data_IF_859180833909
#
_entry.id   IF_859180833909
#
_cell.length_a   1.000
_cell.length_b   1.000
_cell.length_c   1.000
_cell.angle_alpha   90.00
_cell.angle_beta   90.00
_cell.angle_gamma   90.00
#
_symmetry.space_group_name_H-M   'P 1'
#
loop_
_entity.id
_entity.type
_entity.pdbx_description
1 polymer ?
#
# COMPACT_ATOMS: atom_id res chain seq x y z
N UNK A 1 -10.00 -26.21 1.95
CA UNK A 1 -10.50 -24.93 1.84
C UNK A 1 -8.76 -24.66 2.82
N UNK A 2 -8.64 -23.23 1.75
CA UNK A 2 -7.47 -22.64 2.46
C UNK A 2 -8.18 -21.47 3.06
N UNK A 3 -7.49 -21.82 4.86
CA UNK A 3 -7.85 -20.99 5.89
C UNK A 3 -7.05 -19.54 6.09
N UNK A 4 -6.30 -19.04 5.33
CA UNK A 4 -5.39 -17.77 5.42
C UNK A 4 -5.53 -16.64 4.44
N UNK A 5 -5.21 -15.48 5.47
CA UNK A 5 -5.59 -14.09 4.10
C UNK A 5 -4.80 -14.09 2.77
N UNK A 6 -5.08 -14.47 1.85
CA UNK A 6 -4.16 -14.30 0.90
C UNK A 6 -3.39 -13.02 0.63
N UNK A 7 -3.97 -12.26 1.12
CA UNK A 7 -3.14 -10.72 0.77
C UNK A 7 -2.26 -10.78 2.07
N UNK A 8 -2.23 -11.21 3.30
CA UNK A 8 -1.27 -11.68 4.30
C UNK A 8 0.16 -12.35 3.69
N UNK A 9 -0.37 -13.69 2.97
CA UNK A 9 0.49 -14.63 2.44
C UNK A 9 1.28 -13.81 2.08
N UNK A 10 0.75 -13.16 0.70
CA UNK A 10 2.02 -12.06 -0.24
C UNK A 10 2.60 -11.54 -0.10
N UNK A 11 2.16 -10.79 1.15
CA UNK A 11 2.70 -9.70 2.00
C UNK A 11 4.67 -10.55 2.51
N UNK A 12 3.97 -11.46 2.71
CA UNK A 12 4.88 -12.36 3.80
C UNK A 12 6.28 -12.64 2.67
N UNK A 13 5.39 -13.25 1.01
CA UNK A 13 6.47 -13.58 0.54
C UNK A 13 7.50 -12.17 -0.50
N UNK A 14 6.73 -11.39 -0.33
CA UNK A 14 7.31 -10.22 -1.04
C UNK A 14 8.56 -10.24 0.03
N UNK A 15 8.19 -9.87 1.08
CA UNK A 15 9.22 -9.44 1.94
C UNK A 15 10.44 -10.46 2.66
N UNK A 16 10.04 -11.58 2.30
CA UNK A 16 11.23 -12.81 2.22
C UNK A 16 11.97 -12.78 1.09
N UNK A 17 11.41 -12.32 -0.36
CA UNK A 17 12.39 -11.93 -1.23
C UNK A 17 12.85 -11.02 -1.27
N UNK A 18 12.39 -9.85 -0.69
CA UNK A 18 13.13 -8.29 -0.73
C UNK A 18 14.72 -8.27 0.12
N UNK A 19 14.82 -9.42 0.86
CA UNK A 19 15.99 -9.80 1.54
C UNK A 19 17.03 -10.61 0.94
N UNK A 20 16.77 -11.11 -0.11
CA UNK A 20 17.99 -11.41 -0.89
C UNK A 20 18.09 -10.84 -2.53
N UNK A 21 16.77 -10.28 -2.76
CA UNK A 21 16.79 -10.12 -4.34
C UNK A 21 16.76 -8.15 -4.64
N UNK A 22 17.44 -7.99 -3.14
CA UNK A 22 17.88 -6.60 -3.65
C UNK A 22 17.12 -5.21 -3.94
N UNK A 23 16.96 -4.63 -4.83
CA UNK A 23 16.26 -3.70 -5.39
C UNK A 23 15.32 -4.55 -6.03
N UNK A 24 14.83 -5.60 -6.71
CA UNK A 24 13.76 -5.94 -7.43
C UNK A 24 12.91 -6.51 -6.16
N UNK A 25 13.51 -7.37 -5.48
CA UNK A 25 12.57 -7.52 -4.33
C UNK A 25 12.20 -6.97 -3.44
N UNK A 26 12.90 -5.85 -3.36
CA UNK A 26 12.26 -4.25 -2.81
C UNK A 26 10.70 -3.95 -3.20
N UNK A 27 10.84 -3.72 -4.71
CA UNK A 27 10.19 -3.18 -6.15
C UNK A 27 8.78 -3.67 -5.26
N UNK A 28 8.74 -5.34 -5.64
CA UNK A 28 7.68 -6.76 -5.40
C UNK A 28 6.81 -5.84 -3.80
N UNK A 29 7.95 -5.77 -3.02
CA UNK A 29 7.10 -5.28 -1.65
C UNK A 29 6.70 -4.06 -1.77
N UNK A 30 7.28 -3.18 -2.08
CA UNK A 30 6.52 -1.91 -2.22
C UNK A 30 5.69 -1.49 -3.27
N UNK A 31 5.33 -2.34 -4.75
CA UNK A 31 4.29 -2.83 -4.52
C UNK A 31 3.04 -3.06 -4.24
N UNK A 32 3.31 -3.94 -3.83
CA UNK A 32 2.12 -4.19 -2.59
C UNK A 32 1.50 -3.74 -1.47
N UNK A 33 2.63 -2.97 -1.11
CA UNK A 33 2.33 -2.07 0.10
C UNK A 33 1.72 -0.51 -0.66
N UNK A 34 1.79 -0.47 -1.93
CA UNK A 34 1.41 0.89 -2.79
C UNK A 34 0.32 0.16 -3.08
N UNK A 35 -0.25 -0.52 -3.30
CA UNK A 35 -1.53 -1.57 -3.75
C UNK A 35 -2.15 -1.48 -2.42
N UNK A 36 -2.12 -1.56 -1.31
CA UNK A 36 -2.72 -1.72 0.47
C UNK A 36 -2.92 -0.16 0.51
N UNK A 37 -2.01 0.76 0.33
CA UNK A 37 -2.48 2.15 0.64
C UNK A 37 -3.34 2.62 -0.65
N UNK A 38 -3.43 2.16 -1.61
CA UNK A 38 -4.75 2.37 -2.77
C UNK A 38 -6.10 2.28 -2.07
N UNK A 39 -6.16 1.13 -1.14
CA UNK A 39 -7.42 1.02 0.03
C UNK A 39 -7.41 1.52 0.84
N UNK A 40 -7.31 2.45 1.20
CA UNK A 40 -7.15 3.46 2.36
C UNK A 40 -7.82 4.45 1.76
N UNK A 41 -8.64 5.38 2.64
CA UNK A 41 -9.33 6.48 2.32
C UNK A 41 -8.31 7.88 2.22
N UNK A 42 -7.61 8.07 2.79
CA UNK A 42 -5.96 8.53 3.05
C UNK A 42 -5.71 8.90 1.41
N UNK A 43 -5.47 7.62 0.38
CA UNK A 43 -5.36 7.43 -1.02
C UNK A 43 -6.38 8.12 -1.40
N UNK A 44 -7.51 7.49 -1.26
CA UNK A 44 -8.72 8.36 -1.84
C UNK A 44 -9.01 9.81 -2.04
N UNK A 45 -8.53 10.11 -1.06
CA UNK A 45 -8.92 11.38 -0.80
C UNK A 45 -7.63 12.38 -2.06
N UNK A 46 -6.88 12.09 -1.86
CA UNK A 46 -5.62 12.09 -2.96
C UNK A 46 -6.52 12.25 -4.40
N UNK A 47 -6.31 11.20 -4.82
CA UNK A 47 -7.58 10.58 -6.01
C UNK A 47 -8.91 11.70 -6.55
N UNK A 48 -9.35 11.61 -5.26
CA UNK A 48 -10.22 12.51 -5.61
C UNK A 48 -10.55 14.08 -5.72
N UNK A 49 -9.28 14.54 -4.78
CA UNK A 49 -8.84 16.16 -4.90
C UNK A 49 -9.03 16.51 -6.53
N UNK A 50 -7.43 15.53 -6.69
CA UNK A 50 -7.06 15.45 -8.18
C UNK A 50 -8.24 15.40 -9.64
N UNK A 51 -9.37 14.41 -8.72
CA UNK A 51 -10.22 14.47 -10.41
C UNK A 51 -11.12 15.78 -10.10
N UNK A 52 -11.31 16.71 -8.81
CA UNK A 52 -11.92 17.48 -8.32
C UNK A 52 -10.93 18.71 -8.43
N UNK A 53 -10.11 18.82 -9.33
CA UNK A 53 -9.29 19.63 -9.27
C UNK A 53 -8.56 20.77 -8.23
N UNK A 54 -9.23 20.28 -6.64
CA UNK A 54 -9.20 21.33 -5.31
C UNK A 54 -7.63 20.82 -4.90
N UNK A 55 -6.94 21.54 -3.82
CA UNK A 55 -6.04 20.64 -2.77
C UNK A 55 -6.73 19.73 -2.28
N UNK A 56 -5.70 18.40 -2.50
CA UNK A 56 -6.33 17.68 -0.84
C UNK A 56 -5.82 17.89 0.47
N UNK A 57 -6.66 17.37 1.05
CA UNK A 57 -6.48 17.96 2.66
C UNK A 57 -6.43 16.35 3.67
N UNK A 58 -5.69 16.19 4.00
CA UNK A 58 -5.06 15.08 4.23
C UNK A 58 -4.95 15.47 5.90
N UNK A 59 -5.40 16.65 6.26
CA UNK A 59 -5.03 16.47 7.86
C UNK A 59 -6.49 15.81 8.54
N UNK A 60 -7.08 15.05 8.37
CA UNK A 60 -8.44 14.62 8.73
C UNK A 60 -7.99 13.11 9.26
N UNK A 61 -6.75 12.34 8.33
CA UNK A 61 -6.43 11.47 8.93
C UNK A 61 -5.26 11.10 9.92
N UNK A 62 -5.19 10.68 10.63
CA UNK A 62 -4.43 10.49 11.73
C UNK A 62 -3.05 10.29 11.64
N UNK A 63 -2.18 10.52 11.99
CA UNK A 63 -0.31 10.54 12.31
C UNK A 63 -0.31 9.60 12.88
N UNK A 64 0.09 8.20 12.47
CA UNK A 64 0.55 7.53 13.17
C UNK A 64 1.96 7.68 14.03
N UNK A 65 2.20 7.65 15.17
CA UNK A 65 3.54 8.09 15.28
C UNK A 65 4.87 7.10 14.17
#
# INVERSE_FOLDING_TARGET
MMQHSPLALRMIKAGLNAELDGQAGIQELAGDATMLYYLTEEAQEGKQAFLEKRKPNFKQFPKLP
#
